data_IF_244676712040
#
_entry.id   IF_244676712040
#
_cell.length_a   1.000
_cell.length_b   1.000
_cell.length_c   1.000
_cell.angle_alpha   90.00
_cell.angle_beta   90.00
_cell.angle_gamma   90.00
#
_symmetry.space_group_name_H-M   'P 1'
#
loop_
_entity.id
_entity.type
_entity.pdbx_description
1 polymer ?
#
# COMPACT_ATOMS: atom_id res chain seq x y z
N UNK A 1 3.85 -19.15 5.75
CA UNK A 1 3.45 -17.84 6.26
C UNK A 1 2.35 -17.40 4.55
N UNK A 2 1.46 -16.92 5.72
CA UNK A 2 0.15 -16.10 4.72
C UNK A 2 0.54 -14.96 3.58
N UNK A 3 1.60 -14.34 3.68
CA UNK A 3 2.23 -12.90 3.52
C UNK A 3 3.34 -13.70 2.65
N UNK A 4 3.40 -13.38 0.95
CA UNK A 4 4.89 -12.38 0.98
C UNK A 4 4.91 -11.02 0.42
N UNK A 5 6.25 -10.69 1.13
CA UNK A 5 6.49 -9.58 0.99
C UNK A 5 8.28 -9.32 -0.29
N UNK A 6 8.20 -8.44 -0.78
CA UNK A 6 8.77 -8.05 -2.05
C UNK A 6 9.37 -6.66 -1.56
N UNK A 7 10.30 -6.29 -1.75
CA UNK A 7 11.30 -5.06 -2.04
C UNK A 7 11.27 -4.21 -3.20
N UNK A 8 10.58 -2.72 -3.26
CA UNK A 8 10.59 -2.54 -4.82
C UNK A 8 11.91 -1.75 -5.48
N UNK A 9 11.94 -0.57 -5.89
CA UNK A 9 13.24 -0.16 -6.08
C UNK A 9 13.83 1.00 -5.16
N UNK A 10 12.94 1.50 -4.28
CA UNK A 10 12.92 1.93 -2.75
C UNK A 10 12.69 1.03 -1.61
N UNK A 11 13.93 0.14 -1.23
CA UNK A 11 13.38 -0.80 -0.24
C UNK A 11 12.71 -0.92 0.86
N UNK A 12 13.10 0.48 0.94
CA UNK A 12 11.66 0.59 2.35
C UNK A 12 9.98 0.38 1.84
N UNK A 13 9.71 0.72 1.05
CA UNK A 13 8.64 0.42 0.14
C UNK A 13 8.33 -1.27 -0.19
N UNK A 14 7.32 -1.57 0.48
CA UNK A 14 7.09 -3.32 0.56
C UNK A 14 5.87 -3.73 -0.14
N UNK A 15 5.81 -4.09 -1.14
CA UNK A 15 5.02 -4.54 -1.82
C UNK A 15 4.23 -5.83 -1.16
N UNK A 16 3.34 -6.68 -1.07
CA UNK A 16 3.09 -7.48 0.02
C UNK A 16 1.65 -8.33 -0.78
N UNK A 17 2.38 -9.28 -0.98
CA UNK A 17 0.95 -10.71 -1.58
C UNK A 17 0.53 -11.18 -0.54
N UNK A 18 -0.86 -11.31 -0.08
CA UNK A 18 -1.12 -12.15 0.61
C UNK A 18 -1.80 -13.43 -0.03
N UNK A 19 -1.91 -14.53 0.47
CA UNK A 19 -2.53 -16.37 0.12
C UNK A 19 -4.21 -16.16 0.13
N UNK A 20 -4.04 -16.24 -1.19
CA UNK A 20 -6.04 -16.08 -1.13
C UNK A 20 -6.65 -17.63 -1.97
N UNK A 21 -7.29 -17.79 -0.27
CA UNK A 21 -7.47 -19.05 -0.57
C UNK A 21 -9.01 -19.40 -0.99
N UNK A 22 -9.24 -19.83 -2.10
CA UNK A 22 -10.74 -19.53 -3.05
C UNK A 22 -11.39 -21.14 -3.22
N UNK A 23 -12.99 -21.25 -3.38
CA UNK A 23 -13.55 -22.08 -3.05
C UNK A 23 -14.84 -21.78 -3.70
N UNK A 24 -16.01 -22.74 -3.41
CA UNK A 24 -17.47 -22.34 -4.54
C UNK A 24 -18.19 -20.92 -3.60
N UNK A 25 -17.68 -20.67 -2.69
CA UNK A 25 -18.69 -19.73 -1.60
C UNK A 25 -17.44 -18.55 -2.15
N UNK A 26 -16.61 -18.40 -2.86
CA UNK A 26 -15.64 -16.79 -2.90
C UNK A 26 -14.11 -17.38 -2.45
N UNK A 27 -13.92 -16.68 -1.55
CA UNK A 27 -13.01 -16.58 -1.30
C UNK A 27 -12.52 -16.23 0.27
N UNK A 28 -11.59 -16.97 0.93
CA UNK A 28 -10.74 -16.25 2.46
C UNK A 28 -9.55 -15.43 2.09
N UNK A 29 -9.13 -14.80 2.78
CA UNK A 29 -7.32 -14.44 2.86
C UNK A 29 -7.22 -13.27 4.08
N UNK A 30 -6.03 -13.68 4.84
CA UNK A 30 -5.55 -12.87 5.47
C UNK A 30 -5.53 -11.14 5.23
N UNK A 31 -5.82 -10.14 5.39
CA UNK A 31 -5.08 -8.91 4.95
C UNK A 31 -4.11 -8.41 5.74
N UNK A 32 -4.31 -8.61 7.08
CA UNK A 32 -3.14 -7.79 7.97
C UNK A 32 -2.42 -9.07 9.16
N UNK A 33 -1.54 -9.30 9.39
CA UNK A 33 -1.11 -10.13 10.67
C UNK A 33 0.34 -9.38 11.79
N UNK A 34 0.10 -8.62 12.62
CA UNK A 34 1.06 -8.12 13.48
C UNK A 34 1.89 -8.86 13.17
N UNK A 35 2.37 -10.03 13.62
CA UNK A 35 3.45 -10.25 14.31
C UNK A 35 4.14 -10.55 12.30
N UNK A 36 3.43 -11.14 11.62
CA UNK A 36 4.30 -11.75 10.09
C UNK A 36 4.68 -10.46 9.69
N UNK A 37 4.05 -9.23 9.61
CA UNK A 37 4.10 -7.54 9.27
C UNK A 37 5.42 -7.65 10.21
N UNK A 38 5.81 -7.58 11.41
CA UNK A 38 6.82 -6.82 12.83
C UNK A 38 8.00 -8.00 12.19
N UNK A 39 7.94 -9.04 11.62
CA UNK A 39 9.10 -9.91 11.52
C UNK A 39 9.45 -9.71 9.93
N UNK A 40 8.79 -8.85 9.41
CA UNK A 40 9.37 -7.99 8.09
C UNK A 40 9.70 -6.61 8.22
N UNK A 41 9.64 -5.99 9.23
CA UNK A 41 9.83 -4.53 9.81
C UNK A 41 9.38 -3.61 9.71
N UNK A 42 7.83 -3.83 9.49
CA UNK A 42 6.58 -3.27 9.20
C UNK A 42 6.16 -3.55 10.71
N UNK A 43 7.03 -2.47 12.04
CA UNK A 43 6.74 -3.10 13.23
C UNK A 43 5.82 -1.82 13.89
N UNK A 44 4.75 -0.55 13.04
CA UNK A 44 4.19 0.46 13.10
C UNK A 44 3.08 0.03 14.15
N UNK A 45 2.18 0.62 14.21
CA UNK A 45 0.78 0.59 15.05
C UNK A 45 -0.18 0.97 14.30
N UNK A 46 -0.62 0.13 13.55
CA UNK A 46 -2.01 0.84 12.69
C UNK A 46 -2.94 0.95 13.39
N UNK A 47 -3.31 3.09 13.55
CA UNK A 47 -4.44 3.33 14.68
C UNK A 47 -5.19 3.49 14.20
N UNK A 48 -5.25 3.87 12.78
CA UNK A 48 -6.50 4.08 11.79
C UNK A 48 -6.87 3.53 10.82
N UNK A 49 -7.92 4.18 9.80
CA UNK A 49 -8.37 2.91 8.94
C UNK A 49 -9.33 3.39 8.47
N UNK A 50 -8.98 4.00 6.60
CA UNK A 50 -9.90 4.81 6.02
C UNK A 50 -10.29 4.16 5.11
N UNK A 51 -11.21 4.26 4.02
CA UNK A 51 -11.97 4.18 3.03
C UNK A 51 -12.51 4.61 2.28
N UNK A 52 -12.18 4.94 0.89
CA UNK A 52 -12.70 5.65 -0.13
C UNK A 52 -12.90 5.00 -1.50
N UNK A 53 -14.35 5.69 -1.92
CA UNK A 53 -14.54 5.30 -3.61
C UNK A 53 -14.32 6.36 -4.49
N UNK A 54 -13.79 6.08 -5.32
CA UNK A 54 -13.14 7.26 -6.30
C UNK A 54 -13.31 6.49 -7.91
N UNK A 55 -14.13 7.57 -8.22
CA UNK A 55 -14.19 7.26 -10.08
C UNK A 55 -12.98 7.43 -11.11
N UNK A 56 -13.20 6.79 -12.28
CA UNK A 56 -11.73 6.45 -13.45
C UNK A 56 -11.17 7.99 -13.09
N UNK A 57 -9.82 7.92 -13.74
CA UNK A 57 -8.82 8.89 -13.72
C UNK A 57 -8.98 9.97 -12.45
N UNK A 58 -9.64 9.54 -11.35
CA UNK A 58 -9.78 10.37 -10.30
C UNK A 58 -8.12 10.04 -9.87
N UNK A 59 -7.23 10.96 -9.29
CA UNK A 59 -5.71 11.38 -8.71
C UNK A 59 -6.21 11.99 -7.44
N UNK A 60 -5.78 11.23 -6.51
CA UNK A 60 -5.50 11.55 -4.93
C UNK A 60 -3.94 11.54 -4.58
N UNK A 61 -3.66 13.02 -4.48
CA UNK A 61 -2.06 12.74 -3.62
C UNK A 61 -1.64 14.07 -4.59
N UNK A 62 -0.43 14.21 -4.01
CA UNK A 62 0.80 13.28 -3.11
C UNK A 62 0.41 13.91 -1.79
N UNK A 63 0.70 13.11 -0.80
CA UNK A 63 0.16 13.63 0.28
C UNK A 63 0.84 12.77 1.43
N UNK A 64 1.65 13.08 2.37
CA UNK A 64 2.10 13.09 3.43
C UNK A 64 1.84 14.10 4.71
N UNK A 65 2.27 13.29 5.98
CA UNK A 65 2.63 14.04 7.51
C UNK A 65 4.27 13.62 7.41
N UNK A 66 4.71 14.79 8.22
CA UNK A 66 5.64 15.03 8.21
C UNK A 66 5.63 15.08 10.43
N UNK A 67 7.28 14.39 10.24
CA UNK A 67 7.40 14.91 12.21
C UNK A 67 6.63 15.95 12.55
N UNK A 68 6.49 15.92 13.36
CA UNK A 68 6.34 14.66 14.59
C UNK A 68 4.97 13.59 14.55
N UNK A 69 4.12 14.18 13.53
CA UNK A 69 3.17 13.26 13.28
C UNK A 69 2.73 12.53 12.18
N UNK A 70 4.57 11.90 11.68
CA UNK A 70 4.47 10.84 10.32
C UNK A 70 3.86 9.93 10.36
N UNK A 71 2.96 9.21 9.17
CA UNK A 71 2.22 7.98 9.36
C UNK A 71 2.88 7.42 8.33
N UNK A 72 2.40 5.99 8.63
CA UNK A 72 3.11 4.53 7.76
C UNK A 72 1.69 4.11 6.91
N UNK A 73 1.33 4.01 5.91
CA UNK A 73 0.52 3.29 5.24
C UNK A 73 0.28 1.72 4.92
N UNK A 74 -0.75 1.26 5.45
CA UNK A 74 -0.88 0.39 4.56
C UNK A 74 -2.05 0.12 3.10
N UNK A 75 -1.62 -0.11 2.19
CA UNK A 75 -2.66 0.45 0.85
C UNK A 75 -2.93 -0.96 0.43
N UNK A 76 -4.62 -0.84 -0.11
CA UNK A 76 -5.13 -2.26 -0.95
C UNK A 76 -6.07 -1.60 -1.36
N UNK A 77 -6.92 -2.12 -2.19
CA UNK A 77 -7.90 -2.26 -3.41
C UNK A 77 -8.77 -3.04 -2.91
N UNK A 78 -10.23 -3.39 -2.68
CA UNK A 78 -10.96 -4.16 -2.74
C UNK A 78 -12.10 -4.20 -3.60
N UNK A 79 -12.10 -3.04 -4.73
CA UNK A 79 -12.77 -3.51 -6.09
C UNK A 79 -12.22 -2.52 -6.69
N UNK A 80 -12.06 -2.99 -7.92
CA UNK A 80 -11.42 -1.89 -9.13
C UNK A 80 -10.05 -1.85 -8.95
N UNK A 81 -9.15 -1.39 -9.43
CA UNK A 81 -7.49 -0.88 -9.82
C UNK A 81 -7.49 0.27 -9.51
N UNK A 82 -5.99 1.01 -9.22
CA UNK A 82 -5.44 2.06 -9.25
C UNK A 82 -3.86 1.50 -9.49
N UNK A 83 -3.63 3.01 -9.68
CA UNK A 83 -1.97 2.89 -10.12
C UNK A 83 -1.64 3.65 -9.08
N UNK A 84 -1.00 3.20 -7.77
CA UNK A 84 -0.31 3.70 -6.38
C UNK A 84 0.91 4.12 -6.53
N UNK A 85 1.50 5.15 -6.38
CA UNK A 85 2.70 5.96 -6.27
C UNK A 85 3.24 6.37 -4.78
N UNK A 86 4.40 6.19 -4.75
CA UNK A 86 5.35 6.80 -3.38
C UNK A 86 6.50 7.23 -3.83
N UNK A 87 6.74 8.58 -3.53
CA UNK A 87 8.05 9.42 -3.43
C UNK A 87 8.39 10.08 -2.16
N UNK A 88 9.86 9.29 -2.19
CA UNK A 88 10.61 9.61 -0.92
C UNK A 88 11.34 10.85 -0.95
N UNK A 89 10.36 11.42 0.38
CA UNK A 89 11.14 12.47 0.59
C UNK A 89 12.01 12.91 1.91
N UNK A 90 12.61 11.88 2.23
CA UNK A 90 13.20 12.32 3.79
C UNK A 90 14.44 12.96 3.21
N UNK A 91 14.68 13.66 3.30
CA UNK A 91 16.09 14.46 3.18
C UNK A 91 17.45 13.54 3.84
N UNK A 92 18.34 13.93 2.55
CA UNK A 92 19.53 12.63 2.85
C UNK A 92 19.63 11.07 2.41
N UNK A 93 18.10 11.15 2.16
CA UNK A 93 17.82 9.61 1.83
C UNK A 93 18.89 9.44 0.47
N UNK A 94 19.38 8.02 -0.35
CA UNK A 94 19.80 8.00 -1.44
C UNK A 94 18.66 7.56 -2.61
N UNK A 95 17.95 7.62 -2.22
CA UNK A 95 16.30 7.80 -2.78
C UNK A 95 15.71 8.98 -2.87
N UNK A 96 16.22 10.68 -2.03
CA UNK A 96 15.68 11.37 -2.10
C UNK A 96 14.97 11.84 -3.75
N UNK A 97 13.53 11.91 -3.91
CA UNK A 97 12.90 12.81 -4.92
C UNK A 97 12.47 11.69 -5.89
N UNK A 98 13.05 10.42 -5.79
CA UNK A 98 12.26 9.22 -6.67
C UNK A 98 11.20 8.76 -5.89
N UNK A 99 10.62 7.88 -6.58
CA UNK A 99 9.51 7.11 -6.59
C UNK A 99 9.43 5.71 -7.03
N UNK A 100 8.34 5.17 -6.78
CA UNK A 100 8.11 3.60 -7.24
C UNK A 100 6.85 3.84 -7.71
N UNK A 101 6.08 3.10 -8.27
CA UNK A 101 4.50 2.84 -8.90
C UNK A 101 3.77 1.28 -8.74
N UNK A 102 2.90 1.07 -8.59
CA UNK A 102 2.30 -0.08 -8.32
C UNK A 102 0.76 -0.48 -8.91
N UNK A 103 0.52 -1.40 -10.01
CA UNK A 103 -0.88 -1.79 -9.95
C UNK A 103 -1.32 -2.47 -8.37
N UNK A 104 -2.28 -1.47 -7.37
CA UNK A 104 -3.25 -2.24 -6.57
C UNK A 104 -4.44 -2.56 -7.42
N UNK A 105 -4.76 -4.15 -7.17
CA UNK A 105 -6.17 -4.74 -7.81
C UNK A 105 -6.62 -5.52 -6.78
N UNK A 106 -8.15 -5.46 -6.86
CA UNK A 106 -9.38 -6.29 -6.16
C UNK A 106 -8.77 -7.64 -6.21
N UNK A 107 -8.48 -8.15 -7.58
CA UNK A 107 -8.09 -9.29 -8.36
C UNK A 107 -7.56 -9.89 -7.35
N UNK A 108 -6.00 -9.45 -7.38
CA UNK A 108 -4.53 -9.89 -6.91
C UNK A 108 -4.51 -9.56 -5.21
N UNK A 109 -5.14 -8.95 -4.68
CA UNK A 109 -5.29 -8.21 -2.91
C UNK A 109 -4.12 -7.84 -2.63
N UNK A 110 -3.30 -7.51 -3.77
CA UNK A 110 -1.67 -6.81 -3.35
C UNK A 110 -2.14 -5.66 -2.61
N UNK A 111 -1.32 -5.42 -1.37
CA UNK A 111 -1.01 -4.38 -0.78
C UNK A 111 0.75 -3.79 -1.44
N UNK A 112 0.15 -2.39 -1.13
CA UNK A 112 1.34 -1.45 -0.41
C UNK A 112 1.46 -1.44 0.81
N UNK A 113 2.94 -1.56 1.39
CA UNK A 113 3.51 -0.48 2.74
C UNK A 113 4.10 0.61 2.20
N UNK A 114 3.48 1.91 3.03
CA UNK A 114 4.15 3.14 2.78
C UNK A 114 4.64 3.86 4.23
N UNK A 115 6.12 3.65 4.11
CA UNK A 115 6.72 3.71 5.48
C UNK A 115 6.21 5.67 5.90
N UNK A 116 6.20 5.71 7.07
CA UNK A 116 6.55 7.06 7.56
C UNK A 116 7.63 8.01 6.87
N UNK A 117 7.02 9.47 6.53
CA UNK A 117 8.60 10.47 5.93
C UNK A 117 7.82 9.96 4.81
N UNK A 118 7.36 9.34 4.01
CA UNK A 118 7.08 9.53 2.44
C UNK A 118 5.61 10.08 1.74
N UNK A 119 5.81 10.66 0.77
CA UNK A 119 4.62 11.19 -0.11
C UNK A 119 4.07 9.82 -0.60
N UNK A 120 2.80 10.21 -0.45
CA UNK A 120 1.90 8.83 -1.66
C UNK A 120 0.70 9.60 -2.03
N UNK A 121 0.47 8.69 -3.02
CA UNK A 121 -1.37 8.92 -3.56
C UNK A 121 -1.62 8.13 -4.72
N UNK A 122 -2.72 8.42 -5.31
CA UNK A 122 -2.75 6.58 -6.46
C UNK A 122 -4.04 7.12 -7.50
N UNK A 123 -3.96 6.92 -9.03
CA UNK A 123 -4.42 7.21 -9.74
C UNK A 123 -5.60 5.95 -9.93
N UNK A 124 -7.05 6.11 -10.15
CA UNK A 124 -7.92 4.98 -10.88
C UNK A 124 -8.05 4.87 -12.09
N UNK A 125 -7.65 3.53 -12.13
CA UNK A 125 -7.56 2.94 -13.89
C UNK A 125 -8.81 2.28 -14.17
N UNK A 126 -9.33 1.46 -13.43
CA UNK A 126 -10.84 1.28 -13.85
C UNK A 126 -11.78 1.77 -13.49
N UNK A 127 -13.11 1.60 -14.07
CA UNK A 127 -13.87 2.49 -14.02
C UNK A 127 -14.53 3.29 -12.74
N UNK A 128 -14.42 2.41 -11.75
CA UNK A 128 -14.53 2.52 -10.11
C UNK A 128 -13.14 2.20 -9.38
N UNK A 129 -12.73 2.34 -8.20
CA UNK A 129 -11.92 1.76 -7.03
C UNK A 129 -12.24 2.18 -5.83
N UNK A 130 -12.37 0.93 -4.98
CA UNK A 130 -12.29 1.06 -3.02
C UNK A 130 -11.52 0.63 -2.62
#
# INVERSE_FOLDING_TARGET
>A
MSFKFEKLEIPDVIHIQPDVYRDKRGFFAEIYKKKDFAEFGIAEEFVQINHSRSEKNVLRGMHCQLNPVAQGKLVSVFQGEIFDAVIDIRKGSPYFGKWVGIHLTAEKKNMLYVPPGFAHGFCVISEEAE
#
